data_IF_281112136968
#
_entry.id   IF_281112136968
#
_cell.length_a   1.000
_cell.length_b   1.000
_cell.length_c   1.000
_cell.angle_alpha   90.00
_cell.angle_beta   90.00
_cell.angle_gamma   90.00
#
_symmetry.space_group_name_H-M   'P 1'
#
loop_
_entity.id
_entity.type
_entity.pdbx_description
1 polymer ?
#
# COMPACT_ATOMS: atom_id res chain seq x y z
N UNK A 1 47.19 38.52 0.12
CA UNK A 1 46.27 38.47 -0.40
C UNK A 1 46.05 37.07 -1.05
N UNK A 2 45.60 35.82 -0.16
CA UNK A 2 45.02 35.13 0.36
C UNK A 2 43.90 34.37 -1.13
N UNK A 3 44.37 33.09 -1.40
CA UNK A 3 43.85 32.00 -2.26
C UNK A 3 42.40 31.42 -1.39
N UNK A 4 41.37 32.50 -1.12
CA UNK A 4 40.02 32.66 -0.86
C UNK A 4 39.43 32.26 -1.99
N UNK A 5 39.34 32.75 -2.67
CA UNK A 5 39.01 32.97 -4.44
C UNK A 5 38.58 31.72 -5.61
N UNK A 6 39.19 30.90 -4.75
CA UNK A 6 38.73 29.53 -6.10
C UNK A 6 37.88 28.47 -5.00
N UNK A 7 37.94 28.52 -4.07
CA UNK A 7 37.39 27.32 -3.30
C UNK A 7 35.83 27.43 -3.67
N UNK A 8 35.03 28.86 -3.81
CA UNK A 8 33.80 28.72 -3.66
C UNK A 8 33.31 28.79 -4.97
N UNK A 9 33.66 28.34 -5.70
CA UNK A 9 33.21 27.39 -7.25
C UNK A 9 33.16 26.42 -7.27
N UNK A 10 33.93 25.47 -6.62
CA UNK A 10 33.68 23.85 -7.12
C UNK A 10 32.53 23.40 -5.64
N UNK A 11 31.93 24.32 -4.75
CA UNK A 11 31.31 24.12 -4.10
C UNK A 11 29.68 24.22 -4.83
N UNK A 12 29.71 24.90 -5.65
CA UNK A 12 28.35 25.11 -6.31
C UNK A 12 28.00 23.84 -7.44
N UNK A 13 29.20 22.98 -8.01
CA UNK A 13 28.87 22.06 -8.35
C UNK A 13 28.68 21.00 -8.11
N UNK A 14 28.61 20.61 -6.97
CA UNK A 14 28.28 19.42 -5.79
C UNK A 14 26.54 19.64 -5.40
N UNK A 15 26.00 20.58 -5.93
CA UNK A 15 24.54 20.79 -5.42
C UNK A 15 23.50 20.27 -6.73
N UNK A 16 24.40 19.78 -8.18
CA UNK A 16 23.12 19.46 -9.32
C UNK A 16 22.97 18.12 -9.34
N UNK A 17 23.15 17.29 -8.24
CA UNK A 17 23.19 15.20 -8.34
C UNK A 17 22.42 15.26 -7.33
N UNK A 18 21.78 16.50 -6.29
CA UNK A 18 19.95 16.25 -5.97
C UNK A 18 19.21 16.12 -7.16
N UNK A 19 19.29 15.65 -8.23
CA UNK A 19 18.37 15.14 -8.69
C UNK A 19 17.37 13.88 -8.49
N UNK A 20 16.21 14.66 -7.39
CA UNK A 20 15.59 13.67 -6.87
C UNK A 20 14.88 12.80 -8.22
N UNK A 21 15.11 11.98 -8.58
CA UNK A 21 14.90 11.02 -9.34
C UNK A 21 13.15 10.50 -8.74
N UNK A 22 12.42 11.51 -8.94
CA UNK A 22 10.70 10.98 -8.67
C UNK A 22 10.55 9.83 -9.57
N UNK A 23 11.51 8.70 -8.99
CA UNK A 23 11.11 7.03 -9.67
C UNK A 23 9.65 6.81 -9.42
N UNK A 24 8.80 7.26 -9.98
CA UNK A 24 7.36 6.85 -10.04
C UNK A 24 7.07 5.47 -9.10
N UNK A 25 6.44 5.36 -8.30
CA UNK A 25 6.47 4.27 -7.50
C UNK A 25 5.84 3.10 -7.81
N UNK A 26 6.86 2.17 -8.11
CA UNK A 26 6.66 0.82 -8.56
C UNK A 26 5.34 -0.17 -7.63
N UNK A 27 4.56 -0.78 -8.32
CA UNK A 27 3.63 -1.83 -8.05
C UNK A 27 3.56 -3.25 -8.67
N UNK A 28 3.83 -4.16 -6.99
CA UNK A 28 3.08 -5.34 -7.84
C UNK A 28 2.17 -5.50 -7.34
N UNK A 29 1.44 -6.08 -8.64
CA UNK A 29 -0.03 -6.19 -8.98
C UNK A 29 -0.34 -7.89 -9.30
N UNK A 30 -0.92 -8.51 -8.46
CA UNK A 30 -1.31 -10.17 -8.50
C UNK A 30 -2.72 -9.82 -9.19
N UNK A 31 -3.26 -10.34 -10.06
CA UNK A 31 -4.76 -10.54 -10.42
C UNK A 31 -5.33 -11.72 -10.62
N UNK A 32 -6.58 -11.99 -9.61
CA UNK A 32 -6.76 -12.67 -8.99
C UNK A 32 -8.45 -13.13 -9.77
N UNK A 33 -8.55 -14.50 -10.35
CA UNK A 33 -9.79 -14.57 -11.25
C UNK A 33 -10.82 -15.20 -9.83
N UNK A 34 -12.15 -14.65 -9.87
CA UNK A 34 -13.13 -14.99 -9.36
C UNK A 34 -13.95 -16.13 -9.04
N UNK A 35 -13.77 -17.29 -8.28
CA UNK A 35 -14.78 -18.06 -7.88
C UNK A 35 -15.80 -18.51 -6.99
N UNK A 36 -16.25 -17.10 -6.81
CA UNK A 36 -17.22 -17.29 -6.49
C UNK A 36 -17.32 -15.73 -5.52
N UNK A 37 -18.02 -14.61 -5.13
CA UNK A 37 -17.81 -13.17 -4.41
C UNK A 37 -17.58 -13.51 -2.87
N UNK A 38 -18.40 -14.48 -2.40
CA UNK A 38 -18.71 -14.82 -0.73
C UNK A 38 -17.04 -15.39 -0.60
N UNK A 39 -16.67 -16.36 -1.32
CA UNK A 39 -15.19 -17.49 -1.29
C UNK A 39 -14.25 -16.09 -0.60
N UNK A 40 -14.11 -15.21 -2.14
CA UNK A 40 -12.92 -14.10 -2.21
C UNK A 40 -13.15 -13.27 -1.44
N UNK A 41 -14.28 -13.02 -0.39
CA UNK A 41 -14.53 -11.83 0.86
C UNK A 41 -13.38 -12.34 2.00
N UNK A 42 -13.77 -14.15 2.08
CA UNK A 42 -13.88 -14.38 3.28
C UNK A 42 -12.16 -14.91 3.12
N UNK A 43 -11.60 -14.92 1.92
CA UNK A 43 -10.42 -15.13 2.38
C UNK A 43 -8.89 -14.28 1.64
N UNK A 44 -9.76 -13.02 1.09
CA UNK A 44 -8.90 -12.18 0.65
C UNK A 44 -7.65 -11.73 1.19
N UNK A 45 -7.76 -11.07 2.37
CA UNK A 45 -6.35 -11.00 3.19
C UNK A 45 -5.39 -11.96 3.20
N UNK A 46 -6.07 -13.08 3.75
CA UNK A 46 -5.22 -14.50 3.44
C UNK A 46 -4.56 -14.75 2.24
N UNK A 47 -4.94 -14.71 1.06
CA UNK A 47 -4.49 -14.67 -0.07
C UNK A 47 -3.48 -13.68 -0.33
N UNK A 48 -3.45 -12.66 -0.15
CA UNK A 48 -3.05 -11.48 0.08
C UNK A 48 -1.58 -11.66 0.08
N UNK A 49 -1.96 -12.30 1.75
CA UNK A 49 -0.37 -12.03 2.69
C UNK A 49 0.30 -13.60 2.03
N UNK A 50 -0.30 -14.31 1.61
CA UNK A 50 0.70 -15.63 0.91
C UNK A 50 1.23 -14.98 -0.28
N UNK A 51 0.53 -14.38 -1.51
CA UNK A 51 0.92 -13.90 -2.11
C UNK A 51 2.50 -12.78 -2.03
N UNK A 52 2.12 -12.02 -0.77
CA UNK A 52 2.88 -10.89 -0.49
C UNK A 52 4.56 -11.74 -0.13
N UNK A 53 3.98 -12.24 0.88
CA UNK A 53 5.58 -13.24 1.40
C UNK A 53 5.85 -14.31 0.59
N UNK A 54 5.74 -14.60 -0.52
CA UNK A 54 6.38 -15.06 -1.14
C UNK A 54 6.79 -14.70 -2.57
N UNK A 55 7.02 -13.18 -2.03
CA UNK A 55 7.37 -12.11 -3.50
C UNK A 55 8.51 -11.40 -3.03
N UNK A 56 9.58 -11.01 -3.75
CA UNK A 56 10.41 -10.07 -3.68
C UNK A 56 10.50 -9.04 -3.14
N UNK A 57 10.71 -8.36 -2.10
CA UNK A 57 10.38 -6.85 -1.21
C UNK A 57 11.40 -5.85 -1.70
N UNK A 58 10.36 -5.64 -3.42
CA UNK A 58 11.60 -4.93 -3.99
C UNK A 58 10.73 -4.05 -4.54
N UNK A 59 9.59 -3.74 -4.39
CA UNK A 59 8.70 -2.72 -4.60
C UNK A 59 8.04 -1.76 -3.53
N UNK A 60 7.34 -0.84 -4.24
CA UNK A 60 7.20 0.15 -3.17
C UNK A 60 5.50 -0.14 -2.66
N UNK A 61 4.64 -0.77 -3.48
CA UNK A 61 3.33 -1.09 -2.94
C UNK A 61 3.14 -2.98 -3.66
N UNK A 62 2.09 -3.71 -3.12
CA UNK A 62 1.99 -4.97 -3.56
C UNK A 62 0.29 -4.80 -3.41
N UNK A 63 0.03 -5.16 -4.34
CA UNK A 63 -1.56 -5.30 -4.54
C UNK A 63 -2.57 -6.34 -5.03
N UNK A 64 -3.83 -6.82 -4.85
CA UNK A 64 -4.48 -7.92 -5.36
C UNK A 64 -5.51 -7.36 -5.87
N UNK A 65 -5.61 -7.42 -7.14
CA UNK A 65 -7.21 -7.04 -8.07
C UNK A 65 -7.92 -8.58 -8.00
N UNK A 66 -9.05 -8.07 -7.72
CA UNK A 66 -10.32 -9.22 -8.20
C UNK A 66 -11.18 -8.36 -9.05
N UNK A 67 -10.90 -8.90 -10.57
CA UNK A 67 -11.57 -7.89 -11.56
C UNK A 67 -13.01 -7.18 -11.40
N UNK A 68 -13.69 -8.14 -10.19
CA UNK A 68 -15.08 -7.39 -9.87
C UNK A 68 -15.57 -7.20 -8.15
N UNK A 69 -14.61 -7.42 -7.83
CA UNK A 69 -14.98 -7.83 -6.48
C UNK A 69 -14.33 -6.53 -5.35
N UNK A 70 -12.89 -6.38 -5.43
CA UNK A 70 -12.14 -5.35 -4.97
C UNK A 70 -10.55 -5.77 -5.45
N UNK A 71 -9.94 -4.09 -4.50
CA UNK A 71 -8.51 -4.11 -4.84
C UNK A 71 -7.52 -3.89 -2.83
N UNK A 72 -6.65 -4.93 -3.12
CA UNK A 72 -6.32 -4.61 -1.62
C UNK A 72 -4.72 -4.08 -2.43
N UNK A 73 -4.31 -2.82 -1.26
CA UNK A 73 -3.02 -2.49 -1.27
C UNK A 73 -2.08 -2.27 -0.39
N UNK A 74 -1.28 -2.24 -0.28
CA UNK A 74 -0.20 -2.69 0.82
C UNK A 74 0.94 -1.41 0.51
N UNK A 75 1.55 -0.47 1.24
CA UNK A 75 2.36 0.27 1.49
C UNK A 75 3.57 -0.19 2.60
N UNK A 76 4.45 -1.19 2.49
CA UNK A 76 5.21 -1.61 3.84
C UNK A 76 6.15 -0.08 4.15
N UNK A 77 6.77 0.33 3.52
CA UNK A 77 7.42 1.06 4.21
C UNK A 77 6.48 2.20 5.07
N UNK A 78 5.47 2.64 4.33
CA UNK A 78 4.23 3.63 4.89
C UNK A 78 3.84 2.73 6.11
N UNK A 79 3.60 1.31 6.25
CA UNK A 79 2.66 0.99 7.18
C UNK A 79 1.23 1.01 7.33
N UNK A 80 1.21 1.01 5.78
CA UNK A 80 -0.32 1.47 5.21
C UNK A 80 -1.04 0.45 4.27
N UNK A 81 -2.42 0.24 4.97
CA UNK A 81 -3.03 -1.23 4.07
C UNK A 81 -3.85 -0.36 3.71
N UNK A 82 -4.70 -0.33 2.38
CA UNK A 82 -5.88 0.52 1.58
C UNK A 82 -6.73 -0.93 0.79
N UNK A 83 -7.97 -0.85 0.89
CA UNK A 83 -8.96 -1.50 0.78
C UNK A 83 -9.69 -0.53 -0.24
N UNK A 84 -10.45 -1.53 -1.31
CA UNK A 84 -11.30 -1.13 -2.33
C UNK A 84 -12.40 -2.31 -2.10
N UNK A 85 -13.86 -2.22 -1.60
CA UNK A 85 -14.35 -2.87 -1.67
C UNK A 85 -15.28 -3.41 -3.06
N UNK A 86 -15.19 -2.67 -3.88
CA UNK A 86 -15.66 -2.76 -5.09
C UNK A 86 -14.60 -1.80 -6.06
N UNK A 87 -14.05 -2.81 -7.14
CA UNK A 87 -14.05 -2.25 -7.86
C UNK A 87 -14.06 -1.15 -9.34
N UNK A 88 -14.07 0.04 -8.67
CA UNK A 88 -14.81 0.91 -9.46
C UNK A 88 -15.38 1.91 -8.68
N UNK A 89 -15.87 2.30 -7.52
CA UNK A 89 -16.23 2.54 -6.37
C UNK A 89 -15.25 4.21 -5.33
N UNK A 90 -14.53 3.55 -6.16
CA UNK A 90 -13.14 4.28 -4.81
C UNK A 90 -12.70 3.60 -4.07
N UNK A 91 -11.69 4.26 -2.84
CA UNK A 91 -10.95 3.96 -1.80
C UNK A 91 -11.92 3.53 -0.93
N UNK A 92 -12.11 2.64 -0.45
CA UNK A 92 -13.31 2.37 0.90
C UNK A 92 -12.67 2.57 2.42
N UNK A 93 -11.52 1.78 2.27
CA UNK A 93 -10.99 1.68 3.65
C UNK A 93 -9.54 2.36 3.98
N UNK A 94 -8.70 2.96 4.91
CA UNK A 94 -7.17 2.65 4.87
C UNK A 94 -7.46 2.35 6.73
N UNK A 95 -6.03 2.04 6.31
CA UNK A 95 -5.32 1.42 7.89
C UNK A 95 -3.51 1.64 8.09
N UNK A 96 -3.31 2.27 9.13
CA UNK A 96 -1.81 2.75 9.02
C UNK A 96 -1.56 1.93 10.22
N UNK A 97 0.34 1.69 10.84
CA UNK A 97 0.37 1.00 11.59
C UNK A 97 0.27 -0.93 11.15
N UNK A 98 -0.26 -0.95 9.92
CA UNK A 98 0.02 -2.48 8.96
C UNK A 98 1.52 -2.28 8.83
N UNK A 99 2.26 -3.15 9.95
CA UNK A 99 3.57 -3.96 9.98
C UNK A 99 3.31 -5.28 9.18
N UNK A 100 4.21 -5.85 8.51
CA UNK A 100 4.57 -7.03 8.33
C UNK A 100 3.66 -8.21 9.22
N UNK A 101 4.39 -8.02 10.42
CA UNK A 101 3.53 -9.14 11.31
C UNK A 101 1.76 -8.41 11.78
N UNK A 102 1.85 -7.35 11.89
CA UNK A 102 -0.02 -7.32 11.98
C UNK A 102 -0.71 -7.80 10.28
N UNK A 103 -0.12 -7.39 9.35
CA UNK A 103 -0.32 -8.22 8.36
C UNK A 103 -0.94 -9.74 8.36
N UNK A 104 0.11 -10.22 9.17
CA UNK A 104 0.70 -11.98 9.25
C UNK A 104 -1.16 -12.33 9.99
N UNK A 105 -0.74 -11.31 11.02
CA UNK A 105 -1.90 -11.06 12.35
C UNK A 105 -3.19 -11.30 11.65
N UNK A 106 -3.74 -10.11 10.78
CA UNK A 106 -5.08 -10.37 10.09
C UNK A 106 -5.51 -11.54 8.96
N UNK A 107 -4.02 -12.19 8.48
CA UNK A 107 -4.23 -12.97 7.52
C UNK A 107 -4.29 -14.39 8.07
N UNK A 108 -3.81 -14.75 9.39
CA UNK A 108 -3.72 -15.77 10.67
C UNK A 108 -4.89 -15.74 11.35
N UNK A 109 -5.75 -14.64 11.19
CA UNK A 109 -6.65 -14.70 11.84
C UNK A 109 -8.31 -14.94 11.27
N UNK A 110 -7.88 -15.13 9.49
CA UNK A 110 -9.14 -15.56 8.24
C UNK A 110 -10.16 -14.23 8.62
N UNK A 111 -9.62 -13.05 9.21
CA UNK A 111 -10.50 -11.92 9.12
C UNK A 111 -11.63 -11.68 7.30
N UNK A 112 -12.64 -11.76 7.80
CA UNK A 112 -13.41 -11.41 6.09
C UNK A 112 -13.11 -9.76 5.90
N UNK A 113 -12.91 -9.24 4.86
CA UNK A 113 -12.69 -7.96 3.75
C UNK A 113 -13.27 -7.10 4.97
N UNK A 114 -14.62 -7.46 4.68
CA UNK A 114 -15.53 -6.52 4.82
C UNK A 114 -15.99 -6.09 6.53
N UNK A 115 -15.09 -6.91 7.30
CA UNK A 115 -15.26 -7.38 8.86
C UNK A 115 -13.91 -6.45 9.26
N UNK A 116 -13.00 -6.14 8.68
CA UNK A 116 -11.58 -5.69 9.22
C UNK A 116 -11.83 -4.57 10.27
N UNK A 117 -12.95 -3.57 9.83
CA UNK A 117 -12.60 -2.00 10.69
C UNK A 117 -13.39 -2.71 12.06
N UNK A 118 -14.08 -4.03 12.09
CA UNK A 118 -14.54 -4.27 13.90
C UNK A 118 -13.00 -4.69 14.53
N UNK A 119 -11.79 -4.95 13.97
CA UNK A 119 -11.07 -5.32 14.53
C UNK A 119 -9.94 -4.02 14.51
N UNK A 120 -10.06 -2.72 14.41
CA UNK A 120 -9.74 -1.97 14.80
C UNK A 120 -9.72 -1.21 16.34
N UNK A 121 -8.77 -1.61 16.93
CA UNK A 121 -8.02 -0.92 18.15
C UNK A 121 -9.18 -1.88 19.22
N UNK A 122 -8.79 -3.41 19.55
CA UNK A 122 -8.32 -3.69 20.57
C UNK A 122 -7.21 -4.19 21.51
N UNK A 123 -6.41 -3.96 20.45
CA UNK A 123 -4.31 -4.28 20.85
C UNK A 123 -3.62 -3.65 19.81
N UNK A 124 -4.18 -2.42 19.43
CA UNK A 124 -3.25 -1.64 18.50
C UNK A 124 -2.41 -2.09 17.48
N UNK A 125 -3.10 -3.02 16.97
CA UNK A 125 -2.61 -3.65 15.36
C UNK A 125 -2.97 -3.12 14.09
N UNK A 126 -4.27 -2.33 14.12
CA UNK A 126 -3.65 -1.23 12.89
C UNK A 126 -4.86 0.07 13.53
N UNK A 127 -4.09 0.78 12.59
CA UNK A 127 -5.55 2.46 12.93
C UNK A 127 -5.90 2.41 11.61
N UNK A 128 -7.06 2.92 11.79
CA UNK A 128 -8.73 3.41 11.11
C UNK A 128 -7.93 5.01 11.09
N UNK A 129 -8.08 5.40 9.39
CA UNK A 129 -7.55 6.64 9.59
C UNK A 129 -8.60 7.76 8.45
N UNK A 130 -8.55 8.77 9.45
CA UNK A 130 -9.89 9.87 9.22
C UNK A 130 -9.50 10.46 8.02
N UNK A 131 -8.24 10.66 7.62
CA UNK A 131 -7.22 11.25 6.27
C UNK A 131 -6.58 10.37 5.53
N UNK A 132 -7.98 10.17 4.06
CA UNK A 132 -6.89 9.15 2.71
C UNK A 132 -5.46 9.78 2.60
N UNK A 133 -4.83 9.05 2.20
CA UNK A 133 -3.45 9.39 1.98
C UNK A 133 -3.43 8.75 0.65
N UNK A 134 -3.27 9.36 -0.55
CA UNK A 134 -2.74 8.88 -2.17
C UNK A 134 -2.06 7.43 -2.04
N UNK A 135 -2.41 6.85 -2.76
CA UNK A 135 -1.44 5.60 -3.02
C UNK A 135 -1.44 5.58 -4.70
N UNK A 136 -0.68 4.30 -4.80
CA UNK A 136 -0.44 4.51 -5.99
C UNK A 136 -0.94 2.73 -6.62
N UNK A 137 -1.64 2.81 -7.27
CA UNK A 137 -2.65 1.27 -7.91
C UNK A 137 -2.18 1.17 -9.84
N UNK A 138 -2.31 -0.08 -9.92
CA UNK A 138 -2.74 -0.73 -11.38
C UNK A 138 -4.10 -0.59 -11.39
N UNK A 139 -4.90 -0.88 -10.47
CA UNK A 139 -6.16 -0.79 -10.32
C UNK A 139 -7.46 0.39 -10.16
N UNK A 140 -8.22 0.67 -10.83
CA UNK A 140 -9.00 1.98 -11.28
C UNK A 140 -10.21 2.20 -9.96
N UNK A 141 -9.98 2.56 -8.52
CA UNK A 141 -10.79 2.91 -7.74
C UNK A 141 -11.53 4.07 -8.79
N UNK A 142 -12.61 4.28 -8.79
CA UNK A 142 -13.45 5.33 -9.33
C UNK A 142 -14.04 5.60 -8.38
N UNK A 143 -13.37 6.55 -7.37
CA UNK A 143 -14.12 7.40 -6.40
C UNK A 143 -13.15 8.09 -5.81
N UNK A 144 -12.90 9.63 -5.55
CA UNK A 144 -12.09 10.03 -4.24
C UNK A 144 -13.67 10.58 -3.91
N UNK A 145 -13.79 9.73 -2.48
CA UNK A 145 -14.35 9.97 -1.69
C UNK A 145 -13.89 11.57 -1.09
N UNK A 146 -14.27 12.38 -1.56
CA UNK A 146 -14.19 14.10 -0.65
C UNK A 146 -14.97 13.52 0.71
#
# INVERSE_FOLDING_TARGET
MKRANQLLIILGIACLAACVDKVDPEVKTFYIQPNGKDTLNNHALSIFYDLYSNTEKNRDYYEVISKADFIINYYPAGKLLTICYDNGSGWGEQYKNVDEAALRRIADLKIKLNDLTQYVSEDNVIDHTESFINIKSNGKPNGILY
#
